data_IF_258276094260
#
_entry.id   IF_258276094260
#
_cell.length_a   1.000
_cell.length_b   1.000
_cell.length_c   1.000
_cell.angle_alpha   90.00
_cell.angle_beta   90.00
_cell.angle_gamma   90.00
#
_symmetry.space_group_name_H-M   'P 1'
#
loop_
_entity.id
_entity.type
_entity.pdbx_description
1 polymer ?
#
# COMPACT_ATOMS: atom_id res chain seq x y z
N UNK A 1 67.73 19.68 43.92
CA UNK A 1 66.14 19.55 43.02
C UNK A 1 66.51 18.59 41.72
N UNK A 2 65.98 18.15 42.20
CA UNK A 2 65.92 16.71 40.92
C UNK A 2 64.86 17.50 40.02
N UNK A 3 65.71 17.24 39.03
CA UNK A 3 64.66 17.39 37.35
C UNK A 3 65.05 15.50 37.01
N UNK A 4 64.12 14.85 36.90
CA UNK A 4 63.78 14.03 36.03
C UNK A 4 63.53 13.76 34.72
N UNK A 5 64.17 13.38 33.78
CA UNK A 5 64.33 12.80 32.60
C UNK A 5 63.40 11.51 31.99
N UNK A 6 62.41 11.36 31.52
CA UNK A 6 61.87 10.34 31.55
C UNK A 6 62.13 9.59 29.79
N UNK A 7 63.08 8.67 29.88
CA UNK A 7 63.01 8.22 27.97
C UNK A 7 61.64 7.50 28.08
N UNK A 8 60.99 7.57 26.98
CA UNK A 8 60.57 6.38 26.30
C UNK A 8 61.06 5.49 25.40
N UNK A 9 60.86 4.01 26.22
CA UNK A 9 60.93 2.98 25.27
C UNK A 9 60.37 2.79 24.33
N UNK A 10 61.04 1.87 23.58
CA UNK A 10 60.27 0.90 22.21
C UNK A 10 59.37 0.09 22.81
N UNK A 11 57.76 0.36 21.60
CA UNK A 11 56.57 0.03 21.66
C UNK A 11 56.91 -1.48 20.65
N UNK A 12 56.89 -2.40 21.20
CA UNK A 12 56.94 -4.17 20.34
C UNK A 12 55.41 -3.93 19.63
N UNK A 13 55.23 -4.14 18.51
CA UNK A 13 53.93 -4.36 17.48
C UNK A 13 54.24 -5.70 17.42
N UNK A 14 53.26 -6.42 18.28
CA UNK A 14 52.87 -7.76 17.83
C UNK A 14 52.22 -8.03 16.72
N UNK A 15 52.41 -8.33 15.68
CA UNK A 15 51.64 -9.32 14.39
C UNK A 15 51.32 -10.52 14.94
N UNK A 16 50.01 -10.90 15.38
CA UNK A 16 49.15 -12.05 15.13
C UNK A 16 48.45 -12.19 13.77
N UNK A 17 48.39 -13.50 13.04
CA UNK A 17 47.48 -13.39 11.95
C UNK A 17 46.25 -13.67 12.26
N UNK A 18 45.22 -13.02 12.11
CA UNK A 18 43.95 -13.70 11.59
C UNK A 18 43.82 -14.74 10.36
N UNK A 19 43.27 -15.44 11.15
CA UNK A 19 42.55 -16.36 9.94
C UNK A 19 41.75 -16.55 8.66
N UNK A 20 42.19 -16.88 7.74
CA UNK A 20 41.60 -17.20 6.62
C UNK A 20 40.13 -18.25 6.55
N UNK A 21 38.85 -17.43 7.29
CA UNK A 21 37.84 -18.41 6.78
C UNK A 21 37.32 -18.44 5.71
N UNK A 22 36.78 -19.49 5.02
CA UNK A 22 37.31 -20.05 4.05
C UNK A 22 35.54 -19.43 3.20
N UNK A 23 36.09 -19.02 1.51
CA UNK A 23 35.10 -18.22 0.89
C UNK A 23 34.09 -19.39 0.41
N UNK A 24 33.14 -20.19 0.85
CA UNK A 24 32.34 -20.95 0.27
C UNK A 24 30.88 -20.60 0.27
N UNK A 25 30.86 -20.71 -0.89
CA UNK A 25 29.50 -20.53 -1.61
C UNK A 25 27.80 -20.35 -1.25
N UNK A 26 27.48 -19.07 -1.24
CA UNK A 26 26.64 -18.59 -1.40
C UNK A 26 25.93 -18.25 -3.13
N UNK A 27 25.90 -19.21 -4.12
CA UNK A 27 24.91 -19.41 -5.03
C UNK A 27 23.66 -19.57 -5.07
N UNK A 28 23.23 -20.53 -3.87
CA UNK A 28 21.78 -20.97 -3.94
C UNK A 28 20.92 -20.20 -3.18
N UNK A 29 21.16 -19.30 -2.80
CA UNK A 29 19.88 -18.58 -2.29
C UNK A 29 19.54 -16.85 -2.84
N UNK A 30 19.25 -16.69 -4.39
CA UNK A 30 19.04 -15.71 -5.06
C UNK A 30 17.67 -16.45 -5.43
N UNK A 31 16.76 -16.19 -4.41
CA UNK A 31 14.92 -16.14 -4.49
C UNK A 31 15.12 -15.27 -5.43
N UNK A 32 14.31 -15.89 -6.90
CA UNK A 32 14.15 -14.96 -7.65
C UNK A 32 13.32 -13.65 -7.68
N UNK A 33 13.72 -12.35 -7.55
CA UNK A 33 13.21 -11.31 -7.91
C UNK A 33 11.52 -11.83 -8.29
N UNK A 34 10.47 -12.36 -7.65
CA UNK A 34 8.89 -12.16 -8.54
C UNK A 34 8.66 -10.76 -8.82
N UNK A 35 9.01 -10.25 -9.86
CA UNK A 35 8.90 -9.19 -10.38
C UNK A 35 7.10 -9.63 -10.51
N UNK A 36 6.03 -8.70 -9.41
CA UNK A 36 4.48 -8.94 -10.15
C UNK A 36 4.71 -8.83 -11.67
N UNK A 37 3.86 -9.77 -11.84
CA UNK A 37 3.61 -9.46 -13.65
C UNK A 37 2.75 -8.13 -13.85
N UNK A 38 2.89 -7.95 -14.97
CA UNK A 38 2.61 -6.43 -15.39
C UNK A 38 1.06 -5.87 -15.02
N UNK A 39 -0.02 -6.70 -15.14
CA UNK A 39 -1.10 -6.63 -14.70
C UNK A 39 -1.14 -6.70 -12.89
N UNK A 40 -0.67 -6.35 -11.97
CA UNK A 40 -0.80 -6.96 -10.93
C UNK A 40 -1.01 -5.20 -9.82
N UNK A 41 -2.04 -4.44 -9.74
CA UNK A 41 -2.03 -3.62 -9.08
C UNK A 41 -1.60 -3.49 -7.40
N UNK A 42 -0.33 -3.13 -7.45
CA UNK A 42 0.47 -3.35 -5.96
C UNK A 42 0.45 -2.10 -5.27
N UNK A 43 0.63 -2.15 -3.79
CA UNK A 43 0.96 -1.15 -3.05
C UNK A 43 2.33 -0.95 -2.55
N UNK A 44 2.75 -0.30 -2.80
CA UNK A 44 4.22 0.02 -1.95
C UNK A 44 4.37 0.57 -1.39
N UNK A 45 5.08 -0.16 -0.12
CA UNK A 45 5.73 0.78 1.12
C UNK A 45 7.11 0.43 1.49
N UNK A 46 7.27 1.53 1.57
CA UNK A 46 8.84 2.09 2.05
C UNK A 46 8.55 2.29 3.70
N UNK A 47 9.56 1.37 4.34
CA UNK A 47 9.00 1.09 5.52
C UNK A 47 10.30 1.07 6.61
N UNK A 48 9.99 1.78 8.15
CA UNK A 48 10.52 1.24 9.37
C UNK A 48 9.70 0.76 10.24
N UNK A 49 10.68 -0.14 11.06
CA UNK A 49 10.77 -1.51 11.55
C UNK A 49 9.51 -1.94 12.36
N UNK A 50 8.24 -1.11 12.92
CA UNK A 50 7.51 -1.36 14.08
C UNK A 50 6.25 -1.29 13.42
N UNK A 51 5.89 -0.40 12.79
CA UNK A 51 4.38 0.05 12.47
C UNK A 51 3.85 -0.72 10.70
N UNK A 52 4.70 -1.55 10.29
CA UNK A 52 4.12 -2.18 9.01
C UNK A 52 3.40 -2.95 8.95
N UNK A 53 3.15 -4.16 9.80
CA UNK A 53 2.41 -5.04 9.70
C UNK A 53 0.51 -4.73 9.38
N UNK A 54 0.59 -3.51 10.43
CA UNK A 54 -0.78 -2.73 10.50
C UNK A 54 -1.31 -2.24 9.11
N UNK A 55 -0.21 -0.95 9.00
CA UNK A 55 -0.26 -0.44 7.70
C UNK A 55 -0.88 -1.48 6.55
N UNK A 56 0.24 -2.43 6.57
CA UNK A 56 0.08 -3.49 5.67
C UNK A 56 -1.47 -4.07 5.56
N UNK A 57 -1.87 -5.01 6.36
CA UNK A 57 -3.15 -4.92 7.09
C UNK A 57 -4.44 -4.24 6.26
N UNK A 58 -3.95 -3.30 6.45
CA UNK A 58 -5.13 -1.95 6.54
C UNK A 58 -5.24 -1.44 4.70
N UNK A 59 -3.71 -1.57 4.31
CA UNK A 59 -3.36 -1.18 2.37
C UNK A 59 -4.14 -2.76 2.64
N UNK A 60 -4.29 -3.82 2.50
CA UNK A 60 -4.77 -5.31 1.98
C UNK A 60 -5.56 -5.18 1.17
N UNK A 61 -6.65 -4.24 1.82
CA UNK A 61 -7.96 -4.25 0.78
C UNK A 61 -8.02 -3.62 -0.36
N UNK A 62 -6.68 -2.94 -0.69
CA UNK A 62 -6.23 -2.50 -2.10
C UNK A 62 -5.86 -3.23 -2.90
N UNK A 63 -5.02 -4.40 -2.65
CA UNK A 63 -4.65 -5.44 -3.68
C UNK A 63 -3.28 -5.93 -2.55
N UNK A 64 -2.58 -6.33 -3.75
CA UNK A 64 -1.17 -6.92 -3.17
C UNK A 64 -0.40 -5.99 -2.47
N UNK A 65 -0.03 -6.23 -1.18
CA UNK A 65 1.06 -4.96 -0.59
C UNK A 65 2.80 -5.87 -0.77
N UNK A 66 3.11 -4.80 -1.79
CA UNK A 66 4.73 -5.30 -1.63
C UNK A 66 5.90 -4.18 -0.63
N UNK A 67 6.20 -4.66 0.26
CA UNK A 67 7.01 -3.99 0.99
C UNK A 67 8.25 -4.03 0.68
N UNK A 68 9.22 -2.90 0.36
CA UNK A 68 10.15 -2.35 0.54
C UNK A 68 11.25 -2.04 1.48
N UNK A 69 11.71 -2.82 2.10
CA UNK A 69 13.04 -2.37 3.10
C UNK A 69 14.34 -2.94 3.02
N UNK A 70 14.95 -2.60 4.00
CA UNK A 70 16.60 -2.92 3.83
C UNK A 70 16.82 -4.54 4.30
N UNK A 71 17.50 -5.03 3.65
CA UNK A 71 17.68 -6.46 3.50
C UNK A 71 18.10 -7.48 4.71
N UNK A 72 18.84 -6.40 5.56
CA UNK A 72 19.06 -6.85 6.92
C UNK A 72 17.98 -6.78 8.04
N UNK A 73 16.97 -6.18 7.60
CA UNK A 73 15.76 -5.66 8.33
C UNK A 73 14.92 -7.40 8.76
N UNK A 74 14.37 -7.68 9.42
CA UNK A 74 13.31 -8.79 9.43
C UNK A 74 11.94 -8.59 9.27
N UNK A 75 11.19 -9.28 8.41
CA UNK A 75 10.36 -8.53 7.69
C UNK A 75 8.92 -9.66 7.92
N UNK A 76 7.45 -9.54 7.32
CA UNK A 76 6.62 -9.79 6.94
C UNK A 76 6.61 -10.69 5.91
N UNK A 77 5.84 -11.97 5.89
CA UNK A 77 6.12 -13.01 4.78
C UNK A 77 6.06 -12.82 3.65
N UNK A 78 5.75 -11.66 2.69
CA UNK A 78 4.99 -11.28 1.96
C UNK A 78 6.35 -10.02 0.60
N UNK A 79 7.69 -10.52 0.45
CA UNK A 79 8.27 -9.74 -0.11
C UNK A 79 8.95 -9.77 -1.72
N UNK A 80 9.19 -8.80 -1.98
CA UNK A 80 10.44 -9.01 -3.22
C UNK A 80 11.30 -8.14 -2.76
N UNK A 81 12.71 -8.55 -2.05
CA UNK A 81 13.92 -7.61 -2.30
C UNK A 81 14.42 -7.90 -3.73
N UNK A 82 14.96 -6.59 -4.28
CA UNK A 82 15.56 -6.78 -4.60
C UNK A 82 16.84 -7.03 -5.18
N UNK A 83 17.81 -7.99 -5.44
CA UNK A 83 19.29 -8.21 -5.34
C UNK A 83 20.12 -7.30 -5.20
N UNK A 84 21.07 -7.51 -4.49
CA UNK A 84 22.24 -6.60 -3.91
C UNK A 84 23.22 -5.73 -4.39
N UNK A 85 22.18 -5.68 -6.11
CA UNK A 85 23.08 -4.80 -6.65
C UNK A 85 22.14 -3.14 -6.37
N UNK A 86 22.58 -2.27 -7.97
CA UNK A 86 21.87 -1.01 -7.50
C UNK A 86 19.92 -1.06 -7.55
N UNK A 87 19.77 -1.18 -6.47
CA UNK A 87 18.35 -0.98 -5.85
C UNK A 87 17.38 0.17 -6.08
N UNK A 88 18.23 1.11 -6.61
CA UNK A 88 17.48 2.07 -7.23
C UNK A 88 16.46 2.24 -8.46
N UNK A 89 17.11 1.53 -9.28
CA UNK A 89 16.06 1.81 -10.39
C UNK A 89 15.02 0.30 -10.40
N UNK A 90 15.26 -0.45 -9.72
CA UNK A 90 14.06 -1.14 -9.23
C UNK A 90 13.18 -0.75 -8.28
N UNK A 91 13.35 0.13 -7.67
CA UNK A 91 12.60 0.35 -7.00
C UNK A 91 11.58 1.52 -7.47
N UNK A 92 12.48 2.14 -7.88
CA UNK A 92 11.58 3.27 -8.87
C UNK A 92 10.73 2.84 -10.16
N UNK A 93 10.89 1.24 -10.87
CA UNK A 93 9.98 0.66 -11.50
C UNK A 93 8.99 -0.07 -11.09
N UNK A 94 9.04 0.16 -9.81
CA UNK A 94 8.32 -0.68 -8.98
C UNK A 94 7.11 0.77 -8.44
N UNK A 95 7.98 1.77 -7.73
CA UNK A 95 7.18 3.18 -7.52
C UNK A 95 6.33 3.86 -9.01
N UNK A 96 6.83 3.51 -9.84
CA UNK A 96 6.13 3.67 -11.46
C UNK A 96 4.67 2.71 -11.94
N UNK A 97 4.76 1.82 -11.10
CA UNK A 97 3.99 1.16 -11.76
C UNK A 97 2.82 0.47 -10.76
N UNK A 98 3.23 1.05 -9.61
CA UNK A 98 2.34 0.90 -8.20
C UNK A 98 1.33 1.40 -8.26
N UNK A 99 -0.19 0.89 -7.99
CA UNK A 99 -1.23 1.60 -8.18
C UNK A 99 -1.30 2.62 -6.89
N UNK A 100 -0.81 2.37 -5.26
CA UNK A 100 -0.33 3.02 -4.74
C UNK A 100 1.26 3.21 -3.94
N UNK A 101 1.56 4.49 -3.77
CA UNK A 101 2.89 4.13 -2.94
C UNK A 101 2.79 4.72 -1.67
N UNK A 102 3.25 4.46 -0.74
CA UNK A 102 2.95 4.65 1.18
C UNK A 102 4.23 4.56 1.28
N UNK A 103 5.03 5.84 1.74
CA UNK A 103 5.98 5.86 2.54
C UNK A 103 5.91 6.76 3.97
N UNK A 104 6.24 5.42 4.85
CA UNK A 104 6.67 5.79 6.22
C UNK A 104 7.59 7.15 6.02
N UNK A 105 7.28 7.63 6.99
CA UNK A 105 7.89 9.11 7.44
C UNK A 105 7.89 8.66 8.84
N UNK A 106 9.31 8.42 8.78
CA UNK A 106 10.63 8.53 9.77
C UNK A 106 11.72 9.46 10.04
N UNK A 107 12.36 9.33 11.27
CA UNK A 107 13.92 10.56 11.38
C UNK A 107 14.50 10.31 10.60
N UNK A 108 14.87 9.17 9.39
CA UNK A 108 15.55 8.75 9.04
C UNK A 108 16.34 9.74 8.09
N UNK A 109 17.24 9.88 7.65
CA UNK A 109 17.67 10.72 6.50
C UNK A 109 17.23 9.77 4.63
N UNK A 110 16.82 8.60 5.00
CA UNK A 110 15.82 7.51 3.77
C UNK A 110 14.76 8.14 3.29
N UNK A 111 13.71 8.82 4.21
CA UNK A 111 12.58 9.20 3.74
C UNK A 111 12.53 10.51 3.08
N UNK A 112 13.28 11.09 3.50
CA UNK A 112 13.69 12.49 2.58
C UNK A 112 13.33 11.97 1.72
N UNK A 113 14.81 11.02 0.99
CA UNK A 113 15.07 11.00 -0.52
C UNK A 113 14.41 10.28 -1.41
N UNK A 114 13.44 9.23 -0.57
CA UNK A 114 12.00 8.34 -0.94
C UNK A 114 11.33 9.35 -1.43
N UNK A 115 10.65 10.20 -0.43
CA UNK A 115 9.85 11.10 -0.86
C UNK A 115 10.20 11.82 -2.14
N UNK A 116 11.60 12.24 -2.09
CA UNK A 116 11.51 13.45 -3.26
C UNK A 116 11.53 12.80 -4.78
N UNK A 117 12.32 11.58 -4.85
CA UNK A 117 12.17 10.55 -5.73
C UNK A 117 10.66 9.99 -6.18
N UNK A 118 10.11 9.77 -4.99
CA UNK A 118 8.49 9.09 -5.34
C UNK A 118 7.61 10.43 -5.95
N UNK A 119 7.74 11.68 -5.49
CA UNK A 119 7.64 13.10 -6.00
C UNK A 119 7.42 13.25 -7.25
N UNK A 120 8.74 12.95 -7.94
CA UNK A 120 9.26 13.07 -9.51
C UNK A 120 8.63 12.06 -10.17
N UNK A 121 8.12 10.67 -9.47
CA UNK A 121 7.89 9.26 -10.42
C UNK A 121 6.37 9.30 -10.42
N UNK A 122 6.05 9.56 -9.47
CA UNK A 122 4.52 8.91 -8.96
C UNK A 122 3.62 9.85 -9.11
N UNK A 123 2.30 10.23 -9.86
CA UNK A 123 1.53 11.14 -9.91
C UNK A 123 1.21 11.65 -8.46
N UNK A 124 0.97 12.42 -8.13
CA UNK A 124 0.15 12.97 -6.78
C UNK A 124 -0.49 12.02 -6.06
N UNK A 125 -1.84 11.34 -6.01
CA UNK A 125 -3.25 10.80 -6.28
C UNK A 125 -2.92 9.48 -6.16
N UNK A 126 -1.41 9.01 -6.60
CA UNK A 126 -1.20 7.61 -6.04
C UNK A 126 0.20 7.57 -4.86
N UNK A 127 0.34 8.81 -4.03
CA UNK A 127 1.10 9.23 -3.14
C UNK A 127 0.43 9.16 -1.93
N UNK A 128 0.95 8.73 -0.96
CA UNK A 128 0.45 8.97 0.52
C UNK A 128 1.73 8.77 1.13
N UNK A 129 1.60 9.61 2.19
CA UNK A 129 2.84 9.71 3.52
C UNK A 129 2.00 8.97 4.60
N UNK A 130 2.48 8.10 5.34
CA UNK A 130 2.02 7.79 6.87
C UNK A 130 2.88 8.24 7.84
N UNK A 131 2.48 9.38 8.65
CA UNK A 131 2.77 9.89 9.36
C UNK A 131 2.82 9.48 10.62
N UNK A 132 4.53 8.92 11.49
CA UNK A 132 4.32 8.61 12.63
C UNK A 132 5.20 8.99 13.63
N UNK A 133 5.41 10.45 12.83
CA UNK A 133 6.10 11.06 13.45
C UNK A 133 5.44 12.50 14.06
N UNK A 134 6.10 12.59 16.07
CA UNK A 134 5.64 13.48 16.72
C UNK A 134 5.66 14.84 15.69
N UNK A 135 4.81 15.71 16.25
CA UNK A 135 4.89 17.55 15.68
C UNK A 135 5.92 17.94 15.30
N UNK A 136 6.75 17.83 16.32
CA UNK A 136 8.88 17.93 16.32
C UNK A 136 9.64 17.44 15.30
N UNK A 137 8.77 16.07 14.94
CA UNK A 137 9.79 15.22 14.01
C UNK A 137 9.47 15.44 13.01
N UNK A 138 8.03 15.67 12.83
CA UNK A 138 7.43 15.84 11.58
C UNK A 138 8.23 17.36 11.24
N UNK A 139 7.69 18.25 11.75
CA UNK A 139 8.19 19.84 11.76
C UNK A 139 9.92 19.80 11.14
N UNK A 140 10.47 18.81 11.33
CA UNK A 140 12.34 18.35 11.00
C UNK A 140 12.21 18.07 9.65
N UNK A 141 11.12 16.59 9.66
CA UNK A 141 11.06 16.52 8.14
C UNK A 141 10.20 17.25 6.83
N UNK A 142 9.49 18.12 6.94
CA UNK A 142 8.81 19.12 6.49
C UNK A 142 9.87 19.73 5.85
N UNK A 143 10.71 20.56 7.09
CA UNK A 143 11.72 21.59 6.60
C UNK A 143 12.85 20.77 5.56
N UNK A 144 12.97 19.74 6.41
CA UNK A 144 14.37 18.77 4.76
C UNK A 144 14.34 18.53 3.87
N UNK A 145 12.23 17.90 3.78
CA UNK A 145 11.59 17.64 2.41
C UNK A 145 11.63 18.94 1.52
N UNK A 146 11.07 19.89 1.75
CA UNK A 146 10.83 21.47 1.27
C UNK A 146 12.40 21.77 0.88
N UNK A 147 13.43 21.83 1.33
CA UNK A 147 14.78 22.16 0.76
C UNK A 147 15.11 21.32 -0.32
N UNK A 148 15.28 20.09 0.18
CA UNK A 148 15.45 18.87 -0.77
C UNK A 148 14.52 18.92 -2.31
N UNK A 149 13.48 19.35 -1.91
CA UNK A 149 12.57 18.99 -3.09
C UNK A 149 12.71 20.69 -3.90
N UNK A 150 13.08 21.67 -3.32
CA UNK A 150 13.54 23.17 -4.10
C UNK A 150 14.99 22.55 -4.94
N UNK A 151 16.11 21.87 -4.16
CA UNK A 151 17.33 21.04 -5.25
C UNK A 151 16.52 20.88 -6.09
N UNK A 152 15.94 19.71 -5.98
CA UNK A 152 15.32 19.16 -6.86
C UNK A 152 14.81 19.37 -8.20
N UNK A 153 13.99 20.80 -8.00
CA UNK A 153 12.86 21.18 -8.93
C UNK A 153 13.72 21.83 -9.62
N UNK A 154 14.81 22.69 -9.30
CA UNK A 154 16.47 23.41 -10.10
C UNK A 154 16.92 22.76 -11.08
N UNK A 155 17.30 21.48 -10.36
CA UNK A 155 18.02 20.11 -10.84
C UNK A 155 17.19 20.21 -12.81
N UNK A 156 15.46 19.77 -12.40
CA UNK A 156 14.89 19.27 -13.23
C UNK A 156 14.71 19.72 -14.23
N UNK A 157 14.68 21.43 -14.25
CA UNK A 157 14.74 22.51 -14.94
C UNK A 157 16.08 22.88 -15.50
N UNK A 158 16.86 22.19 -15.27
CA UNK A 158 18.35 22.35 -16.23
C UNK A 158 18.43 21.02 -16.60
N UNK A 159 17.86 19.75 -16.50
CA UNK A 159 17.93 18.67 -16.82
C UNK A 159 17.00 18.47 -18.14
N UNK A 160 15.90 19.27 -18.02
CA UNK A 160 14.50 18.81 -19.23
C UNK A 160 13.98 20.26 -19.74
N UNK A 161 14.75 21.68 -18.77
CA UNK A 161 13.95 22.59 -19.79
C UNK A 161 12.49 22.73 -18.73
N UNK A 162 11.82 21.77 -18.49
CA UNK A 162 10.50 21.80 -17.76
C UNK A 162 10.72 22.70 -16.51
N UNK A 163 9.77 23.37 -15.83
CA UNK A 163 9.31 23.56 -14.76
C UNK A 163 8.31 22.84 -14.06
N UNK A 164 8.87 21.94 -13.34
CA UNK A 164 8.52 21.27 -12.13
C UNK A 164 7.83 22.16 -10.75
N UNK A 165 7.07 21.52 -10.16
CA UNK A 165 6.31 22.63 -8.94
C UNK A 165 6.23 21.26 -8.22
N UNK A 166 7.50 21.20 -7.16
CA UNK A 166 7.35 20.35 -6.05
C UNK A 166 5.73 20.66 -4.94
N UNK A 167 5.91 19.63 -4.47
CA UNK A 167 4.55 19.15 -3.55
C UNK A 167 5.02 20.13 -1.99
N UNK A 168 4.15 20.86 -1.41
CA UNK A 168 4.29 21.25 -0.16
C UNK A 168 4.18 19.80 0.68
N UNK A 169 4.16 20.11 1.92
CA UNK A 169 3.91 19.48 2.85
C UNK A 169 3.09 20.06 3.60
N UNK A 170 1.97 19.36 4.58
CA UNK A 170 0.62 20.45 5.18
C UNK A 170 0.98 20.71 6.51
N UNK A 171 0.41 21.82 7.83
CA UNK A 171 0.87 21.67 9.00
C UNK A 171 0.44 20.56 9.46
N UNK A 172 1.42 19.87 10.88
CA UNK A 172 0.93 18.93 11.54
C UNK A 172 -0.44 18.96 12.23
N UNK A 173 -1.17 18.52 12.03
CA UNK A 173 -2.38 18.21 12.95
C UNK A 173 -2.44 16.86 14.39
N UNK A 174 -2.33 17.61 15.10
CA UNK A 174 -2.94 16.86 16.41
C UNK A 174 -3.55 15.79 16.15
N UNK A 175 -3.32 14.16 15.62
CA UNK A 175 -3.90 13.31 15.97
C UNK A 175 -3.17 12.75 16.67
N UNK A 176 -4.88 11.95 17.72
CA UNK A 176 -4.88 10.93 18.39
C UNK A 176 -3.32 10.21 18.70
N UNK A 177 -2.71 9.50 19.56
CA UNK A 177 -1.88 8.05 19.58
C UNK A 177 -2.57 7.11 18.94
N UNK A 178 -2.81 6.67 17.89
CA UNK A 178 -3.24 5.61 17.51
C UNK A 178 -2.39 4.13 18.49
N UNK A 179 -2.66 3.07 18.76
CA UNK A 179 -1.98 2.07 19.08
C UNK A 179 -1.06 1.54 17.93
N UNK A 180 -0.91 1.81 16.77
CA UNK A 180 -0.19 1.77 15.85
C UNK A 180 1.26 2.63 15.44
N UNK A 181 1.42 3.88 16.11
CA UNK A 181 2.40 4.73 16.07
C UNK A 181 1.81 5.71 14.88
N UNK A 182 1.18 5.37 13.57
CA UNK A 182 0.65 5.76 13.04
C UNK A 182 -0.42 6.81 13.79
N UNK A 183 -0.04 8.67 13.32
CA UNK A 183 -1.42 9.77 13.86
C UNK A 183 -1.36 10.26 12.81
N UNK A 184 -1.54 10.04 11.53
CA UNK A 184 -2.04 10.64 10.16
C UNK A 184 -1.55 9.97 9.08
N UNK A 185 -2.05 10.67 7.94
CA UNK A 185 -2.00 10.25 6.58
C UNK A 185 -1.62 11.56 5.65
N UNK A 186 -1.14 11.60 4.71
CA UNK A 186 -0.91 12.49 3.90
C UNK A 186 -0.87 12.52 2.46
N UNK A 187 -2.54 12.51 1.67
CA UNK A 187 -2.75 12.56 0.11
C UNK A 187 -2.15 13.78 -0.61
N UNK A 188 -2.22 13.85 -1.93
CA UNK A 188 -2.22 14.88 -2.55
C UNK A 188 -3.09 14.93 -3.53
N UNK A 189 -3.66 15.84 -4.04
CA UNK A 189 -4.89 16.15 -4.90
C UNK A 189 -3.90 16.43 -6.46
N UNK A 190 -4.68 16.22 -7.39
CA UNK A 190 -3.72 16.17 -8.89
C UNK A 190 -2.92 17.42 -9.57
N UNK A 191 -3.19 18.51 -8.05
CA UNK A 191 -2.50 19.77 -8.71
C UNK A 191 -1.22 19.51 -7.33
N UNK A 192 -0.94 18.80 -7.22
CA UNK A 192 -0.02 18.56 -5.00
C UNK A 192 -0.73 19.79 -4.17
N UNK A 193 -2.10 19.49 -4.05
CA UNK A 193 -2.13 20.43 -2.78
C UNK A 193 -2.59 19.03 -1.64
N UNK A 194 -2.25 19.08 -0.67
CA UNK A 194 -1.73 18.57 0.35
C UNK A 194 -3.14 18.26 1.18
N UNK A 195 -3.22 16.75 1.68
CA UNK A 195 -4.42 16.69 2.65
C UNK A 195 -4.10 16.05 3.97
N UNK A 196 -4.16 16.35 4.97
CA UNK A 196 -3.33 15.59 6.75
C UNK A 196 -5.17 14.91 7.10
N UNK A 197 -5.10 13.58 7.05
CA UNK A 197 -6.06 12.90 7.77
C UNK A 197 -5.92 12.26 8.92
N UNK A 198 -6.07 13.16 9.84
CA UNK A 198 -5.41 12.59 11.17
C UNK A 198 -6.02 11.09 11.46
N UNK A 199 -5.28 10.23 12.13
CA UNK A 199 -5.83 9.27 12.53
C UNK A 199 -6.44 9.34 14.20
N UNK A 200 -7.49 9.22 14.52
CA UNK A 200 -8.15 8.96 15.66
C UNK A 200 -8.69 7.82 16.55
N UNK A 201 -7.67 7.56 17.39
CA UNK A 201 -8.12 6.13 18.13
C UNK A 201 -9.98 5.94 17.93
N UNK A 202 -9.99 5.02 17.51
CA UNK A 202 -11.99 4.81 18.20
C UNK A 202 -11.97 3.35 18.44
N UNK A 203 -13.27 3.02 19.03
CA UNK A 203 -13.57 2.27 20.05
C UNK A 203 -14.00 1.25 18.82
N UNK A 204 -14.76 1.44 17.96
CA UNK A 204 -15.50 0.27 17.29
C UNK A 204 -15.05 -0.25 15.80
N UNK A 205 -14.06 0.84 15.06
CA UNK A 205 -12.99 0.47 14.00
C UNK A 205 -12.10 0.96 14.26
N UNK A 206 -11.34 0.31 13.07
CA UNK A 206 -9.71 0.27 12.50
C UNK A 206 -10.04 2.01 12.36
N UNK A 207 -8.64 2.47 12.62
CA UNK A 207 -8.74 4.18 13.00
C UNK A 207 -8.39 4.65 11.71
N UNK A 208 -7.01 3.48 10.75
CA UNK A 208 -6.34 3.16 10.11
C UNK A 208 -7.49 3.05 8.69
N UNK A 209 -8.07 2.46 8.75
CA UNK A 209 -8.77 2.58 7.48
C UNK A 209 -10.32 3.49 7.19
N UNK A 210 -10.72 4.12 8.43
CA UNK A 210 -11.44 5.22 8.00
C UNK A 210 -10.35 6.27 7.50
N UNK A 211 -8.99 6.57 7.99
CA UNK A 211 -8.36 7.77 7.69
C UNK A 211 -7.77 7.27 5.87
N UNK A 212 -8.48 6.02 5.58
CA UNK A 212 -7.77 6.00 4.37
C UNK A 212 -9.18 6.03 3.25
N UNK A 213 -9.91 6.07 3.95
CA UNK A 213 -11.57 6.60 2.93
C UNK A 213 -11.52 7.48 1.93
N UNK A 214 -10.73 8.74 2.11
CA UNK A 214 -10.86 10.37 1.46
C UNK A 214 -9.46 9.70 0.77
N UNK A 215 -8.33 9.17 0.67
CA UNK A 215 -7.00 8.69 0.08
C UNK A 215 -7.84 7.81 -0.98
N UNK A 216 -8.65 6.92 -0.87
CA UNK A 216 -9.14 5.73 -1.60
C UNK A 216 -10.60 6.65 -3.29
N UNK A 217 -11.43 7.60 -2.20
CA UNK A 217 -12.19 8.11 -3.13
C UNK A 217 -11.10 9.08 -4.49
N UNK A 218 -10.05 9.58 -3.86
CA UNK A 218 -9.28 10.40 -4.25
C UNK A 218 -8.83 9.25 -5.72
N UNK A 219 -7.87 8.34 -5.40
CA UNK A 219 -7.04 7.58 -6.24
C UNK A 219 -8.64 6.45 -7.11
N UNK A 220 -9.94 6.37 -6.70
CA UNK A 220 -10.86 6.04 -7.68
C UNK A 220 -10.88 6.54 -8.54
N UNK A 221 -11.42 8.45 -7.85
CA UNK A 221 -11.86 9.66 -8.89
C UNK A 221 -10.42 9.47 -10.25
N UNK A 222 -9.16 9.53 -9.92
CA UNK A 222 -8.15 9.36 -10.46
C UNK A 222 -8.10 8.41 -11.71
N UNK A 223 -8.32 7.26 -11.66
CA UNK A 223 -8.63 5.78 -11.81
C UNK A 223 -9.95 5.99 -13.17
N UNK A 224 -11.09 6.87 -12.70
CA UNK A 224 -11.86 6.73 -13.68
C UNK A 224 -11.80 7.58 -14.20
N UNK A 225 -11.02 8.48 -14.34
CA UNK A 225 -10.82 9.77 -15.56
C UNK A 225 -9.09 9.16 -16.68
N UNK A 226 -9.14 8.12 -15.76
CA UNK A 226 -8.05 7.09 -17.13
C UNK A 226 -8.21 6.56 -17.99
N UNK A 227 -7.86 6.84 -19.07
CA UNK A 227 -8.91 6.50 -20.67
C UNK A 227 -8.69 4.82 -20.49
N UNK A 228 -9.98 4.02 -20.30
CA UNK A 228 -9.98 3.35 -20.05
C UNK A 228 -9.79 2.50 -21.67
N UNK A 229 -8.47 1.57 -21.45
CA UNK A 229 -8.48 0.66 -22.42
C UNK A 229 -9.41 -0.17 -23.28
N UNK A 230 -9.39 -0.30 -23.99
CA UNK A 230 -10.84 -1.21 -25.02
C UNK A 230 -10.83 -2.90 -23.66
N UNK A 231 -9.33 -3.38 -23.51
CA UNK A 231 -9.47 -4.37 -22.82
C UNK A 231 -9.84 -4.56 -21.14
N UNK A 232 -9.12 -3.47 -20.62
CA UNK A 232 -10.01 -2.95 -19.34
C UNK A 232 -11.70 -2.42 -19.18
N UNK A 233 -11.80 -2.32 -20.16
CA UNK A 233 -13.56 -1.90 -20.20
C UNK A 233 -14.32 -3.28 -20.56
N UNK A 234 -13.49 -4.38 -21.16
CA UNK A 234 -14.26 -5.24 -21.64
C UNK A 234 -14.33 -6.56 -20.17
N UNK A 235 -13.03 -6.32 -19.57
CA UNK A 235 -12.71 -7.02 -18.02
C UNK A 235 -13.81 -6.19 -17.09
N UNK A 236 -14.06 -4.75 -16.99
CA UNK A 236 -15.14 -3.91 -16.25
C UNK A 236 -16.21 -4.26 -16.23
N UNK A 237 -16.84 -4.57 -17.76
CA UNK A 237 -18.20 -4.94 -18.45
C UNK A 237 -18.33 -6.66 -17.38
N UNK A 238 -17.38 -6.96 -17.87
CA UNK A 238 -17.47 -8.96 -17.35
C UNK A 238 -17.71 -9.05 -15.71
N UNK A 239 -16.96 -8.49 -14.77
CA UNK A 239 -17.10 -8.06 -13.43
C UNK A 239 -18.88 -7.37 -13.06
N UNK A 240 -18.78 -6.60 -14.34
CA UNK A 240 -20.34 -5.43 -13.40
C UNK A 240 -21.32 -6.96 -13.71
N UNK A 241 -21.53 -7.49 -15.20
CA UNK A 241 -22.11 -8.41 -15.25
C UNK A 241 -22.53 -9.62 -14.21
N UNK A 242 -20.85 -10.16 -13.71
CA UNK A 242 -20.95 -11.01 -12.81
C UNK A 242 -21.82 -10.83 -11.44
N UNK A 243 -21.62 -9.32 -11.21
CA UNK A 243 -22.29 -8.65 -9.86
C UNK A 243 -23.41 -8.51 -10.05
N UNK A 244 -24.10 -8.02 -11.14
CA UNK A 244 -25.62 -8.31 -11.04
C UNK A 244 -25.94 -9.50 -11.25
N UNK A 245 -25.84 -10.60 -12.14
CA UNK A 245 -26.03 -11.72 -12.04
C UNK A 245 -25.83 -11.90 -10.36
N UNK A 246 -25.05 -12.24 -9.69
CA UNK A 246 -24.88 -12.63 -8.06
C UNK A 246 -26.50 -11.95 -7.11
N UNK A 247 -25.88 -10.32 -7.53
CA UNK A 247 -27.41 -9.57 -6.88
C UNK A 247 -28.67 -10.46 -7.30
N UNK A 248 -28.71 -10.34 -8.90
CA UNK A 248 -29.90 -11.25 -9.25
C UNK A 248 -30.55 -12.72 -8.62
N UNK A 249 -29.90 -13.09 -8.36
CA UNK A 249 -29.52 -14.62 -7.79
C UNK A 249 -30.00 -13.92 -6.22
N UNK A 250 -29.29 -13.44 -5.12
CA UNK A 250 -29.62 -12.80 -4.18
C UNK A 250 -30.97 -12.84 -3.76
N UNK A 251 -31.26 -11.67 -4.70
CA UNK A 251 -33.05 -11.24 -4.80
C UNK A 251 -33.95 -12.45 -4.72
N UNK A 252 -33.37 -13.33 -6.27
CA UNK A 252 -34.33 -14.79 -6.37
C UNK A 252 -34.67 -15.54 -5.10
N UNK A 253 -33.61 -15.73 -4.25
CA UNK A 253 -33.56 -16.71 -3.30
C UNK A 253 -33.95 -15.68 -1.94
N UNK A 254 -34.30 -14.36 -1.53
CA UNK A 254 -35.01 -14.04 -1.15
C UNK A 254 -37.06 -13.96 -1.24
N UNK A 255 -36.61 -13.83 -2.04
CA UNK A 255 -38.11 -13.99 -3.12
C UNK A 255 -38.61 -15.48 -3.01
N UNK A 256 -38.07 -16.24 -3.24
CA UNK A 256 -38.43 -17.67 -2.78
C UNK A 256 -38.26 -18.14 -1.16
N UNK A 257 -37.79 -17.95 -0.28
CA UNK A 257 -37.59 -17.95 1.03
C UNK A 257 -39.05 -16.84 1.57
N UNK A 258 -39.38 -16.20 1.15
CA UNK A 258 -40.44 -14.95 1.58
C UNK A 258 -41.82 -15.68 0.92
N UNK A 259 -42.15 -16.49 0.33
CA UNK A 259 -42.67 -17.13 -0.65
C UNK A 259 -42.64 -18.51 0.80
N UNK A 260 -41.93 -19.00 0.51
CA UNK A 260 -42.12 -20.49 1.36
C UNK A 260 -42.25 -19.89 3.00
N UNK A 261 -41.95 -18.91 3.51
CA UNK A 261 -42.42 -18.60 4.81
C UNK A 261 -43.75 -18.18 4.66
N UNK A 262 -44.41 -17.32 3.80
CA UNK A 262 -45.81 -16.77 3.59
C UNK A 262 -46.91 -18.30 3.10
N UNK A 263 -46.50 -18.87 2.40
CA UNK A 263 -47.39 -20.55 2.74
C UNK A 263 -47.01 -21.09 3.91
N UNK A 264 -45.93 -21.04 5.01
CA UNK A 264 -45.75 -21.55 6.12
C UNK A 264 -46.88 -20.65 7.28
N UNK A 265 -46.85 -19.78 7.07
CA UNK A 265 -47.56 -18.83 7.70
C UNK A 265 -48.93 -19.00 7.29
N UNK A 266 -50.03 -18.84 6.26
CA UNK A 266 -50.88 -19.07 5.45
C UNK A 266 -51.72 -20.44 5.73
N UNK A 267 -50.81 -21.77 5.40
CA UNK A 267 -51.49 -22.72 5.98
C UNK A 267 -51.19 -23.16 8.00
N UNK A 268 -52.41 -23.13 8.32
CA UNK A 268 -52.93 -23.45 9.40
C UNK A 268 -53.29 -25.14 9.53
N UNK A 269 -53.10 -25.73 10.29
CA UNK A 269 -53.66 -27.35 10.11
C UNK A 269 -52.41 -28.62 10.09
N UNK A 270 -51.95 -28.78 9.19
CA UNK A 270 -51.17 -30.31 9.09
C UNK A 270 -49.46 -30.31 9.28
N UNK A 271 -48.75 -30.34 10.31
CA UNK A 271 -47.60 -30.26 10.56
C UNK A 271 -46.47 -31.61 10.21
N UNK A 272 -46.97 -32.48 9.96
CA UNK A 272 -46.56 -34.07 9.82
C UNK A 272 -45.30 -34.53 8.72
N UNK A 273 -45.61 -33.19 7.76
CA UNK A 273 -45.02 -32.87 6.51
C UNK A 273 -43.40 -32.47 6.56
N UNK A 274 -42.92 -32.61 7.66
CA UNK A 274 -41.77 -31.95 7.65
C UNK A 274 -40.53 -31.93 7.03
N UNK A 275 -40.80 -33.53 5.95
CA UNK A 275 -39.50 -33.64 4.97
C UNK A 275 -39.82 -32.63 3.84
N UNK A 276 -40.81 -31.71 3.52
CA UNK A 276 -40.52 -31.36 2.59
C UNK A 276 -40.27 -29.47 2.35
N UNK A 277 -40.21 -29.30 3.85
CA UNK A 277 -39.79 -27.67 4.33
C UNK A 277 -38.66 -27.43 3.53
N UNK A 278 -37.52 -28.63 4.31
CA UNK A 278 -35.82 -28.62 4.15
C UNK A 278 -35.87 -28.68 2.72
N UNK A 279 -36.72 -29.23 1.64
CA UNK A 279 -36.33 -28.87 0.25
C UNK A 279 -36.42 -28.00 -0.75
N UNK A 280 -37.27 -26.33 0.20
CA UNK A 280 -36.84 -25.52 0.13
C UNK A 280 -36.30 -24.77 0.60
N UNK A 281 -36.12 -24.78 1.89
CA UNK A 281 -35.08 -23.85 2.50
C UNK A 281 -33.74 -24.14 2.52
N UNK A 282 -33.50 -25.31 2.29
CA UNK A 282 -31.69 -25.46 1.90
C UNK A 282 -31.11 -24.46 0.15
N UNK A 283 -31.88 -25.03 -0.71
CA UNK A 283 -31.24 -24.47 -1.80
C UNK A 283 -31.73 -23.26 -1.98
N UNK A 284 -32.77 -22.36 -1.05
CA UNK A 284 -32.86 -21.36 -1.11
C UNK A 284 -31.45 -20.52 -0.64
N UNK A 285 -30.86 -20.81 0.71
CA UNK A 285 -29.43 -20.76 1.49
C UNK A 285 -28.60 -20.60 0.69
N UNK A 286 -28.41 -21.97 -0.12
CA UNK A 286 -27.54 -22.12 -1.25
C UNK A 286 -27.29 -21.27 -2.01
N UNK A 287 -28.11 -20.64 -2.93
CA UNK A 287 -28.55 -19.80 -3.70
C UNK A 287 -28.43 -18.63 -2.87
N UNK A 288 -28.47 -17.98 -2.18
CA UNK A 288 -27.65 -16.96 -1.23
C UNK A 288 -26.46 -16.96 -1.10
N UNK A 289 -26.37 -17.92 -0.45
CA UNK A 289 -24.35 -17.71 -0.27
C UNK A 289 -23.62 -18.09 -1.36
N UNK A 290 -24.13 -18.42 -2.48
CA UNK A 290 -23.53 -18.29 -4.17
C UNK A 290 -23.46 -17.43 -4.82
N UNK A 291 -24.75 -16.44 -4.60
CA UNK A 291 -25.16 -15.12 -4.98
C UNK A 291 -24.48 -14.43 -4.42
N UNK A 292 -24.04 -14.22 -3.31
CA UNK A 292 -23.15 -13.69 -2.46
C UNK A 292 -22.19 -13.45 -2.33
N UNK A 293 -21.30 -14.65 -2.89
CA UNK A 293 -19.69 -14.92 -3.33
C UNK A 293 -19.81 -14.39 -4.80
N UNK A 294 -20.82 -14.42 -5.34
CA UNK A 294 -20.34 -14.12 -6.85
C UNK A 294 -20.81 -12.72 -6.80
N UNK A 295 -21.28 -11.59 -6.19
CA UNK A 295 -21.30 -10.13 -6.17
C UNK A 295 -20.35 -10.17 -5.49
N UNK A 296 -19.30 -11.42 -4.55
CA UNK A 296 -18.38 -10.32 -3.89
C UNK A 296 -17.18 -10.49 -5.02
N UNK A 297 -16.87 -11.63 -5.53
CA UNK A 297 -15.83 -11.70 -6.39
C UNK A 297 -15.85 -10.83 -7.87
N UNK A 298 -17.11 -10.73 -7.96
CA UNK A 298 -17.32 -9.94 -9.27
C UNK A 298 -17.01 -8.07 -8.77
N UNK A 299 -17.56 -7.83 -7.58
CA UNK A 299 -16.66 -6.89 -6.80
C UNK A 299 -14.92 -6.48 -6.64
N UNK A 300 -14.25 -7.23 -6.43
CA UNK A 300 -13.32 -7.88 -6.65
C UNK A 300 -12.34 -7.75 -7.89
N UNK A 301 -12.68 -8.20 -8.75
CA UNK A 301 -12.79 -8.32 -10.19
C UNK A 301 -12.22 -6.86 -10.63
N UNK A 302 -13.79 -5.85 -10.12
CA UNK A 302 -13.79 -4.62 -10.81
C UNK A 302 -13.13 -3.93 -10.16
N UNK A 303 -12.60 -3.85 -9.00
CA UNK A 303 -11.47 -3.38 -8.05
C UNK A 303 -10.15 -3.60 -8.89
N UNK A 304 -9.82 -4.85 -9.06
CA UNK A 304 -8.62 -5.31 -10.08
C UNK A 304 -8.41 -4.74 -11.42
N UNK A 305 -9.35 -4.55 -11.88
CA UNK A 305 -9.68 -4.01 -13.30
C UNK A 305 -8.89 -2.62 -13.83
N UNK A 306 -8.79 -2.02 -12.66
CA UNK A 306 -8.16 -0.48 -13.01
C UNK A 306 -6.88 -0.58 -13.86
N UNK A 307 -6.96 0.01 -14.75
CA UNK A 307 -6.04 0.45 -15.85
C UNK A 307 -4.48 0.74 -15.42
N UNK A 308 -3.86 -0.11 -15.51
CA UNK A 308 -2.36 0.00 -15.29
C UNK A 308 -2.21 1.50 -15.97
N UNK A 309 -1.55 2.15 -14.98
CA UNK A 309 -1.32 3.79 -15.72
C UNK A 309 -0.19 3.45 -16.77
N UNK A 310 0.12 3.60 -17.52
CA UNK A 310 0.76 3.47 -19.04
C UNK A 310 2.03 4.52 -18.70
N UNK A 311 3.16 4.18 -18.65
CA UNK A 311 4.35 4.68 -18.16
C UNK A 311 4.38 5.79 -19.08
N UNK A 312 4.02 7.04 -18.42
CA UNK A 312 4.11 7.97 -19.43
C UNK A 312 5.24 8.13 -20.28
N UNK A 313 5.18 7.95 -21.23
CA UNK A 313 6.15 7.90 -22.06
C UNK A 313 7.06 9.31 -22.57
N UNK A 314 8.27 9.38 -21.96
CA UNK A 314 8.86 11.01 -22.06
C UNK A 314 8.70 11.31 -23.17
N UNK A 315 7.49 12.14 -23.37
CA UNK A 315 7.67 12.93 -24.55
C UNK A 315 9.17 13.91 -25.11
N UNK A 316 10.12 13.15 -25.50
CA UNK A 316 11.28 13.68 -25.85
C UNK A 316 10.82 14.93 -26.71
#
# INVERSE_FOLDING_TARGET
MDGKHQGRGPVRVSSRPHGTAPVGGWRHLAREVVVPAHDELFVLHLAGAADEQRLTTGLGVLGRVIVVGRPEETLPSARTCPGWGDRRQPVLDLMARARLVVISLDTGPGAVREFVEAARTVRPERLVLAVALRRRGYDGFRAEAEAALRVRAVRVRRETGRVWTPPSLPDHREGGKSRDGIRGLISFAGNWEPTFHAVFPTVFRDPLKRALVPVYDRLTAYEDDLPVSRAVALRQRRGEVIHALGLCLVAFAVIRLGFAVWRLIGYDGDLESCGHRLYVIVPAVVVLLCGWSAARLGRRITLRAAPVPRRARASG
#
